data_IF_645512342222
#
_entry.id   IF_645512342222
#
_cell.length_a   1.000
_cell.length_b   1.000
_cell.length_c   1.000
_cell.angle_alpha   90.00
_cell.angle_beta   90.00
_cell.angle_gamma   90.00
#
_symmetry.space_group_name_H-M   'P 1'
#
loop_
_entity.id
_entity.type
_entity.pdbx_description
1 polymer ?
#
# COMPACT_ATOMS: atom_id res chain seq x y z
N UNK A 1 -7.44 3.52 31.92
CA UNK A 1 -9.03 2.83 31.53
C UNK A 1 -7.44 1.91 31.04
N UNK A 2 -7.39 0.43 31.39
CA UNK A 2 -6.44 -0.64 31.04
C UNK A 2 -6.97 -1.04 29.69
N UNK A 3 -5.62 -1.23 29.56
CA UNK A 3 -5.55 -1.21 27.46
C UNK A 3 -6.01 -2.80 27.46
N UNK A 4 -6.66 -3.30 26.36
CA UNK A 4 -7.24 -4.87 26.46
C UNK A 4 -7.46 -5.05 24.58
N UNK A 5 -8.14 -4.74 24.25
CA UNK A 5 -8.59 -4.89 22.90
C UNK A 5 -7.58 -3.71 21.73
N UNK A 6 -7.57 -3.94 21.03
CA UNK A 6 -6.69 -3.41 19.68
C UNK A 6 -7.41 -3.82 18.43
N UNK A 7 -8.45 -2.75 17.38
CA UNK A 7 -7.94 -3.44 15.75
C UNK A 7 -7.29 -2.49 15.16
N UNK A 8 -6.46 -3.66 14.35
CA UNK A 8 -5.41 -3.17 13.35
C UNK A 8 -5.82 -2.76 11.97
N UNK A 9 -6.04 -1.73 11.29
CA UNK A 9 -6.76 -1.97 10.23
C UNK A 9 -5.94 -2.89 8.59
N UNK A 10 -5.60 -3.34 9.10
CA UNK A 10 -4.76 -4.08 7.89
C UNK A 10 -4.75 -6.11 7.95
N UNK A 11 -4.90 -6.24 7.10
CA UNK A 11 -4.78 -8.16 6.74
C UNK A 11 -4.05 -8.64 8.48
N UNK A 12 -4.27 -9.80 8.65
CA UNK A 12 -3.80 -10.48 9.53
C UNK A 12 -2.34 -10.87 8.99
N UNK A 13 -0.97 -10.88 10.06
CA UNK A 13 -0.33 -11.48 9.71
C UNK A 13 0.24 -13.01 9.30
N UNK A 14 0.64 -13.00 7.61
CA UNK A 14 1.00 -14.62 7.86
C UNK A 14 1.68 -15.54 8.40
N UNK A 15 2.75 -14.72 8.83
CA UNK A 15 3.84 -15.32 9.74
C UNK A 15 3.32 -15.73 10.98
N UNK A 16 3.42 -16.47 11.80
CA UNK A 16 3.55 -16.48 13.20
C UNK A 16 3.94 -15.77 13.98
N UNK A 17 5.50 -15.27 13.65
CA UNK A 17 6.52 -15.12 14.51
C UNK A 17 6.13 -13.43 14.37
N UNK A 18 4.94 -12.75 13.90
CA UNK A 18 4.66 -11.86 13.67
C UNK A 18 4.87 -10.58 15.13
N UNK A 19 5.61 -9.49 15.17
CA UNK A 19 5.72 -9.06 16.36
C UNK A 19 3.91 -7.96 17.18
N UNK A 20 3.29 -8.06 16.20
CA UNK A 20 1.93 -8.00 17.13
C UNK A 20 1.11 -9.11 17.79
N UNK A 21 1.42 -10.18 17.02
CA UNK A 21 1.03 -11.79 17.80
C UNK A 21 2.25 -11.96 18.65
N UNK A 22 3.36 -11.85 19.04
CA UNK A 22 4.14 -12.00 19.85
C UNK A 22 3.48 -10.87 21.13
N UNK A 23 3.19 -9.35 20.88
CA UNK A 23 2.86 -8.49 21.84
C UNK A 23 1.42 -8.55 22.00
N UNK A 24 0.21 -9.67 21.70
CA UNK A 24 -0.97 -9.90 21.86
C UNK A 24 -0.37 -11.09 23.10
N UNK A 25 0.63 -12.26 23.03
CA UNK A 25 1.00 -13.30 23.85
C UNK A 25 1.50 -12.39 25.11
N UNK A 26 2.17 -11.66 24.64
CA UNK A 26 2.88 -11.08 26.13
C UNK A 26 2.16 -10.34 26.96
N UNK A 27 1.08 -9.44 26.27
CA UNK A 27 0.58 -8.76 27.38
C UNK A 27 -1.06 -9.22 27.46
N UNK A 28 -1.33 -10.03 26.90
CA UNK A 28 -2.34 -10.95 26.92
C UNK A 28 -4.09 -9.82 26.54
N UNK A 29 -3.50 -9.50 25.12
CA UNK A 29 -4.12 -8.48 24.56
C UNK A 29 -5.53 -9.29 23.88
N UNK A 30 -6.48 -8.75 23.20
CA UNK A 30 -7.24 -9.19 21.92
C UNK A 30 -6.45 -8.10 21.23
N UNK A 31 -6.26 -8.73 19.34
CA UNK A 31 -5.73 -7.78 18.73
C UNK A 31 -6.61 -8.52 17.29
N UNK A 32 -7.52 -7.88 17.22
CA UNK A 32 -8.15 -7.93 16.32
C UNK A 32 -7.31 -7.29 14.14
N UNK A 33 -7.63 -7.71 13.49
CA UNK A 33 -7.07 -7.69 12.18
C UNK A 33 -8.17 -7.75 11.21
N UNK A 34 -8.66 -6.71 10.65
CA UNK A 34 -9.68 -6.09 9.55
C UNK A 34 -8.95 -5.38 9.12
N UNK A 35 -8.48 -5.47 7.31
CA UNK A 35 -8.69 -4.72 6.65
C UNK A 35 -9.61 -3.73 6.19
N UNK A 36 -9.44 -2.37 6.27
CA UNK A 36 -10.36 -1.23 6.17
C UNK A 36 -10.30 -1.12 4.83
N UNK A 37 -9.16 -1.36 4.13
CA UNK A 37 -9.52 -1.11 2.62
C UNK A 37 -8.49 -2.42 1.85
N UNK A 38 -8.95 -2.62 0.57
CA UNK A 38 -8.32 -3.53 0.16
C UNK A 38 -8.37 -3.65 -1.79
N UNK A 39 -7.45 -4.14 -2.37
CA UNK A 39 -7.37 -3.92 -3.97
C UNK A 39 -8.02 -4.79 -4.42
N UNK A 40 -8.58 -4.16 -5.36
CA UNK A 40 -9.12 -5.07 -6.28
C UNK A 40 -8.39 -4.88 -7.55
N UNK A 41 -8.43 -5.40 -8.65
CA UNK A 41 -7.99 -5.82 -9.91
C UNK A 41 -8.76 -5.43 -10.94
N UNK A 42 -8.43 -4.27 -11.88
CA UNK A 42 -9.40 -4.00 -13.02
C UNK A 42 -9.70 -5.22 -13.83
N UNK A 43 -10.75 -5.02 -14.31
CA UNK A 43 -11.37 -6.47 -14.92
C UNK A 43 -10.62 -5.91 -16.79
N UNK A 44 -10.75 -7.11 -17.75
CA UNK A 44 -10.66 -6.96 -19.14
C UNK A 44 -11.21 -5.97 -19.22
N UNK A 45 -12.55 -6.28 -19.44
CA UNK A 45 -13.47 -4.72 -19.86
C UNK A 45 -13.13 -3.44 -19.69
N UNK A 46 -12.48 -3.11 -18.08
CA UNK A 46 -11.78 -1.86 -17.72
C UNK A 46 -10.41 -1.36 -18.62
N UNK A 47 -9.57 -2.24 -18.70
CA UNK A 47 -8.81 -2.06 -19.64
C UNK A 47 -8.72 -2.11 -21.04
N UNK A 48 -9.52 -2.32 -21.51
CA UNK A 48 -10.09 -2.33 -23.33
C UNK A 48 -10.99 -1.02 -23.16
N UNK A 49 -11.44 -0.26 -22.28
CA UNK A 49 -12.33 0.88 -22.39
C UNK A 49 -11.59 2.18 -22.21
N UNK A 50 -10.26 1.69 -21.56
CA UNK A 50 -8.79 2.49 -21.70
C UNK A 50 -8.07 2.29 -23.07
N UNK A 51 -8.61 2.03 -23.67
CA UNK A 51 -7.44 1.57 -25.16
C UNK A 51 -6.29 1.25 -24.82
N UNK A 52 -6.30 0.11 -23.98
CA UNK A 52 -4.67 -0.17 -23.85
C UNK A 52 -4.44 -1.29 -24.56
N UNK A 53 -3.31 -1.29 -25.65
CA UNK A 53 -3.25 -2.46 -26.45
C UNK A 53 -1.79 -3.26 -26.12
N UNK A 54 -1.68 -4.39 -25.31
CA UNK A 54 -0.73 -4.75 -24.91
C UNK A 54 0.59 -4.97 -25.46
N UNK A 55 0.30 -5.49 -27.03
CA UNK A 55 1.51 -5.30 -27.84
C UNK A 55 2.29 -4.30 -28.44
N UNK A 56 2.02 -3.08 -28.28
CA UNK A 56 2.26 -1.51 -28.10
C UNK A 56 3.27 -1.70 -27.65
N UNK A 57 3.59 -2.21 -26.06
CA UNK A 57 4.73 -1.88 -25.37
C UNK A 57 5.54 -2.30 -25.09
N UNK A 58 7.03 -1.74 -25.24
CA UNK A 58 8.21 -2.73 -24.77
C UNK A 58 8.68 -2.72 -24.04
N UNK A 59 8.13 -1.45 -23.04
CA UNK A 59 8.57 -1.66 -21.82
C UNK A 59 7.54 -1.40 -20.57
N UNK A 60 7.84 -1.87 -19.49
CA UNK A 60 6.68 -1.72 -18.14
C UNK A 60 7.57 -1.45 -17.13
N UNK A 61 7.13 -0.06 -16.17
CA UNK A 61 7.14 0.75 -15.24
C UNK A 61 6.37 0.21 -14.04
N UNK A 62 7.08 -0.74 -12.96
CA UNK A 62 6.34 -1.16 -11.84
C UNK A 62 6.99 -0.76 -10.59
N UNK A 63 5.86 0.07 -10.30
CA UNK A 63 5.87 0.68 -8.63
C UNK A 63 5.67 -0.02 -7.17
N UNK A 64 5.15 -1.11 -7.90
CA UNK A 64 4.72 -1.66 -6.43
C UNK A 64 4.69 -3.01 -6.96
N UNK A 65 4.19 -3.92 -5.92
CA UNK A 65 4.08 -5.52 -6.01
C UNK A 65 2.73 -5.77 -6.32
N UNK A 66 2.02 -4.84 -6.27
CA UNK A 66 0.45 -4.85 -6.56
C UNK A 66 0.27 -4.26 -8.80
N UNK A 67 1.24 -3.29 -8.89
CA UNK A 67 1.61 -3.41 -10.31
C UNK A 67 2.04 -4.56 -11.05
N UNK A 68 2.87 -5.09 -10.57
CA UNK A 68 3.57 -6.58 -11.06
C UNK A 68 2.42 -7.52 -11.02
N UNK A 69 1.66 -7.51 -9.92
CA UNK A 69 0.53 -9.04 -9.83
C UNK A 69 -0.47 -8.45 -10.71
N UNK A 70 -1.14 -7.23 -10.71
CA UNK A 70 -2.27 -6.95 -11.88
C UNK A 70 -1.88 -6.89 -13.09
N UNK A 71 -0.49 -6.83 -13.42
CA UNK A 71 -0.03 -6.42 -14.91
C UNK A 71 -0.05 -8.26 -15.67
N UNK A 72 0.28 -8.91 -14.68
CA UNK A 72 0.98 -10.24 -15.21
C UNK A 72 -0.96 -11.06 -15.17
N UNK A 73 -1.64 -10.77 -14.25
CA UNK A 73 -3.19 -11.25 -14.31
C UNK A 73 -3.58 -10.71 -15.36
N UNK A 74 -3.36 -9.30 -15.93
CA UNK A 74 -4.13 -8.94 -17.09
C UNK A 74 -3.73 -9.66 -18.18
N UNK A 75 -1.72 -9.95 -18.50
CA UNK A 75 -1.75 -10.55 -19.85
C UNK A 75 -2.20 -12.25 -19.60
N UNK A 76 -2.60 -13.34 -18.67
CA UNK A 76 -2.96 -13.51 -18.45
C UNK A 76 -4.79 -14.04 -19.00
N UNK A 77 -5.30 -12.95 -18.30
CA UNK A 77 -7.01 -12.91 -18.56
C UNK A 77 -6.83 -12.41 -20.52
N UNK A 78 -5.90 -11.92 -20.52
CA UNK A 78 -5.98 -11.48 -21.94
C UNK A 78 -5.10 -12.17 -23.13
N UNK A 79 -4.48 -13.09 -22.54
CA UNK A 79 -4.29 -14.22 -23.46
C UNK A 79 -2.53 -13.63 -24.12
N UNK A 80 -2.05 -12.59 -23.59
CA UNK A 80 -1.18 -12.02 -24.05
C UNK A 80 -0.18 -12.78 -23.52
N UNK A 81 0.69 -13.43 -24.63
CA UNK A 81 2.34 -14.10 -24.02
C UNK A 81 3.26 -12.62 -23.97
N UNK A 82 3.94 -12.49 -22.76
CA UNK A 82 4.54 -11.21 -22.59
C UNK A 82 6.01 -11.58 -23.45
N UNK A 83 6.51 -10.82 -24.26
CA UNK A 83 7.36 -11.12 -25.37
C UNK A 83 8.51 -11.16 -24.01
N UNK A 84 10.03 -12.31 -24.65
CA UNK A 84 11.23 -12.28 -24.72
C UNK A 84 12.02 -11.27 -24.20
N UNK A 85 11.53 -10.09 -25.27
CA UNK A 85 12.30 -8.17 -25.10
C UNK A 85 11.75 -7.64 -24.43
N UNK A 86 10.55 -7.93 -23.43
CA UNK A 86 10.25 -6.98 -22.27
C UNK A 86 10.98 -6.56 -21.79
N UNK A 87 11.07 -5.27 -21.68
CA UNK A 87 12.09 -4.60 -20.28
C UNK A 87 11.21 -3.98 -19.24
N UNK A 88 12.09 -4.09 -17.96
CA UNK A 88 10.94 -4.02 -16.76
C UNK A 88 12.26 -2.59 -15.99
N UNK A 89 11.13 -1.70 -16.05
CA UNK A 89 11.43 -0.64 -14.51
C UNK A 89 10.98 -0.56 -14.04
N UNK A 90 11.63 -1.44 -12.87
CA UNK A 90 11.48 -1.06 -10.89
C UNK A 90 11.62 -0.32 -10.04
N UNK A 91 10.55 0.52 -9.41
CA UNK A 91 10.73 1.69 -8.89
C UNK A 91 11.86 1.13 -7.88
N UNK A 92 11.87 0.13 -6.80
CA UNK A 92 12.98 -0.45 -6.15
C UNK A 92 13.41 -1.93 -5.79
N UNK A 93 14.21 -2.04 -5.34
CA UNK A 93 14.95 -3.45 -5.39
C UNK A 93 13.91 -4.36 -4.88
N UNK A 94 12.84 -4.05 -3.63
CA UNK A 94 12.10 -4.86 -3.38
C UNK A 94 11.03 -5.56 -4.77
N UNK A 95 10.86 -4.12 -5.57
CA UNK A 95 10.03 -4.97 -6.68
C UNK A 95 10.46 -6.04 -7.78
N UNK A 96 11.94 -5.81 -8.00
CA UNK A 96 12.43 -6.81 -9.11
C UNK A 96 12.90 -8.07 -8.24
N UNK A 97 12.86 -7.68 -7.03
CA UNK A 97 13.13 -9.26 -6.73
C UNK A 97 11.70 -9.81 -6.57
N UNK A 98 10.44 -8.79 -6.55
CA UNK A 98 9.30 -9.72 -6.65
C UNK A 98 8.65 -10.21 -8.03
N UNK A 99 9.03 -9.66 -8.87
CA UNK A 99 9.27 -9.39 -9.99
C UNK A 99 9.72 -11.22 -10.47
N UNK A 100 10.63 -11.20 -10.16
CA UNK A 100 11.13 -12.90 -10.59
C UNK A 100 10.36 -13.85 -10.21
N UNK A 101 8.93 -13.31 -9.33
CA UNK A 101 7.90 -14.83 -9.54
C UNK A 101 7.24 -14.91 -10.65
N UNK A 102 7.42 -13.77 -11.65
CA UNK A 102 6.83 -13.88 -12.61
C UNK A 102 7.83 -13.77 -14.11
N UNK A 103 8.60 -13.53 -14.00
CA UNK A 103 10.01 -13.61 -15.48
C UNK A 103 11.21 -13.80 -14.38
N UNK A 104 11.82 -15.08 -15.15
CA UNK A 104 13.36 -15.28 -15.39
C UNK A 104 14.25 -13.45 -15.08
N UNK A 105 14.95 -13.47 -14.14
CA UNK A 105 16.24 -12.73 -14.06
C UNK A 105 17.15 -12.47 -15.19
N UNK A 106 17.17 -11.19 -15.63
CA UNK A 106 18.11 -10.97 -16.72
C UNK A 106 18.70 -9.59 -16.50
N UNK A 107 19.48 -8.65 -16.10
CA UNK A 107 20.12 -8.11 -16.34
C UNK A 107 20.13 -6.83 -17.32
N UNK A 108 19.91 -7.63 -18.56
CA UNK A 108 19.61 -6.77 -19.60
C UNK A 108 17.88 -6.43 -19.69
N UNK A 109 17.61 -6.71 -18.58
CA UNK A 109 16.28 -6.29 -18.89
C UNK A 109 15.36 -5.96 -17.74
N UNK A 110 15.70 -5.79 -16.71
CA UNK A 110 15.50 -5.51 -15.40
C UNK A 110 16.29 -4.51 -14.62
N UNK A 111 15.49 -3.30 -15.22
CA UNK A 111 16.52 -2.08 -14.69
C UNK A 111 15.42 -1.28 -13.03
N UNK A 112 16.72 -0.97 -12.64
CA UNK A 112 16.25 -1.17 -10.62
C UNK A 112 16.65 0.31 -9.92
N UNK A 113 15.56 1.28 -9.98
CA UNK A 113 15.61 2.60 -9.25
C UNK A 113 15.97 2.01 -7.46
N UNK A 114 15.97 2.94 -6.42
CA UNK A 114 16.48 2.54 -5.35
C UNK A 114 15.41 3.09 -4.44
N UNK A 115 14.47 3.78 -4.05
CA UNK A 115 13.59 4.12 -3.85
C UNK A 115 12.28 4.77 -4.06
N UNK A 116 12.89 6.11 -4.53
CA UNK A 116 11.50 6.73 -5.78
C UNK A 116 11.98 7.06 -6.60
N UNK A 117 10.76 7.59 -7.32
CA UNK A 117 10.56 7.25 -8.86
C UNK A 117 11.20 8.27 -9.20
N UNK A 118 11.85 9.39 -8.66
CA UNK A 118 12.66 10.32 -9.11
C UNK A 118 14.11 9.37 -10.02
N UNK A 119 14.53 8.54 -8.57
CA UNK A 119 15.97 7.56 -9.01
C UNK A 119 15.70 6.59 -10.33
N UNK A 120 14.38 6.35 -10.93
CA UNK A 120 14.43 5.42 -11.68
C UNK A 120 14.32 6.45 -13.16
N UNK A 121 14.03 7.32 -13.21
CA UNK A 121 14.18 8.37 -14.54
C UNK A 121 15.26 8.44 -15.08
N UNK A 122 16.55 8.49 -14.84
CA UNK A 122 18.23 8.56 -15.53
C UNK A 122 17.31 6.96 -16.26
N UNK A 123 17.42 5.81 -15.84
CA UNK A 123 17.30 4.68 -16.15
C UNK A 123 16.09 4.67 -17.10
N UNK A 124 15.14 4.75 -17.19
CA UNK A 124 14.39 4.96 -18.02
C UNK A 124 14.85 6.10 -19.63
N UNK A 125 15.38 7.29 -18.88
CA UNK A 125 15.49 8.02 -19.91
C UNK A 125 16.99 7.76 -20.97
N UNK A 126 17.45 6.52 -20.77
CA UNK A 126 18.46 6.04 -21.57
C UNK A 126 17.89 5.00 -22.45
N UNK A 127 16.32 4.62 -22.22
CA UNK A 127 15.65 3.97 -22.94
C UNK A 127 14.35 4.45 -23.68
N UNK A 128 14.98 6.01 -24.51
CA UNK A 128 13.91 6.73 -25.25
C UNK A 128 13.25 6.20 -26.49
N UNK A 129 13.89 5.12 -26.76
CA UNK A 129 12.90 4.43 -28.54
C UNK A 129 12.54 3.36 -27.74
N UNK A 130 11.79 2.71 -26.92
CA UNK A 130 10.86 2.34 -25.81
C UNK A 130 9.51 2.86 -25.78
N UNK A 131 8.64 2.21 -25.53
CA UNK A 131 7.22 2.36 -25.58
C UNK A 131 6.53 1.82 -24.40
N UNK A 132 6.81 2.60 -22.96
CA UNK A 132 6.43 2.51 -21.89
C UNK A 132 4.81 2.37 -21.41
N UNK A 133 4.35 1.46 -20.68
CA UNK A 133 3.19 1.20 -19.81
C UNK A 133 3.20 1.53 -18.45
N UNK A 134 2.97 2.54 -17.72
CA UNK A 134 3.05 2.35 -16.35
C UNK A 134 1.63 1.96 -15.93
N UNK A 135 1.48 0.51 -15.61
CA UNK A 135 0.37 -0.18 -14.80
C UNK A 135 0.09 0.54 -13.39
N UNK A 136 -0.96 1.21 -13.12
CA UNK A 136 -1.38 2.26 -12.38
C UNK A 136 -2.65 1.74 -11.27
N UNK A 137 -2.36 2.46 -9.54
CA UNK A 137 -3.75 2.50 -9.30
C UNK A 137 -4.73 3.84 -10.13
N UNK A 138 -6.03 3.84 -9.49
CA UNK A 138 -6.73 4.69 -9.36
C UNK A 138 -6.14 6.08 -8.47
N UNK A 139 -5.28 6.22 -7.76
CA UNK A 139 -4.65 7.39 -7.30
C UNK A 139 -3.41 7.67 -7.28
N UNK A 140 -3.23 7.76 -8.52
CA UNK A 140 -1.39 7.86 -8.42
C UNK A 140 -1.13 9.20 -8.35
N UNK A 141 0.09 9.37 -7.93
CA UNK A 141 0.24 10.52 -7.59
C UNK A 141 0.85 11.07 -8.87
N UNK A 142 0.39 12.99 -8.93
CA UNK A 142 0.84 13.72 -9.45
C UNK A 142 2.18 14.13 -10.37
N UNK A 143 3.12 13.63 -9.22
CA UNK A 143 4.82 13.82 -10.11
C UNK A 143 5.31 12.98 -10.94
N UNK A 144 4.29 11.63 -10.74
CA UNK A 144 4.79 10.49 -11.33
C UNK A 144 4.61 10.81 -13.24
N UNK A 145 3.29 11.02 -13.41
CA UNK A 145 2.73 11.88 -14.87
C UNK A 145 4.06 13.03 -15.69
N UNK A 146 4.32 13.85 -14.22
CA UNK A 146 5.04 15.48 -14.81
C UNK A 146 6.41 14.48 -15.30
N UNK A 147 7.12 13.92 -14.04
CA UNK A 147 8.49 13.56 -14.56
C UNK A 147 8.83 12.26 -15.69
N UNK A 148 7.40 11.89 -16.20
CA UNK A 148 7.28 10.68 -17.38
C UNK A 148 7.42 12.01 -18.91
N UNK A 149 7.04 12.67 -18.83
CA UNK A 149 6.29 13.97 -20.04
C UNK A 149 7.58 14.89 -19.78
N UNK A 150 8.32 15.05 -18.76
CA UNK A 150 10.05 15.81 -18.67
C UNK A 150 10.75 14.65 -19.41
N UNK A 151 10.76 14.03 -19.70
CA UNK A 151 11.60 12.72 -19.92
C UNK A 151 11.23 13.08 -21.58
N UNK A 152 10.64 13.26 -22.50
CA UNK A 152 10.14 13.11 -23.87
C UNK A 152 10.12 11.91 -23.85
N UNK A 153 9.39 10.81 -23.47
CA UNK A 153 9.65 9.44 -23.97
C UNK A 153 7.74 8.99 -24.47
N UNK A 154 8.01 8.35 -25.31
CA UNK A 154 6.40 6.95 -25.32
C UNK A 154 5.88 6.51 -24.16
N UNK A 155 4.83 7.22 -23.57
CA UNK A 155 4.54 5.79 -22.57
C UNK A 155 3.22 6.61 -22.17
N UNK A 156 2.25 5.58 -21.60
CA UNK A 156 1.04 5.26 -21.05
C UNK A 156 0.94 4.98 -19.99
N UNK A 157 -0.35 5.82 -19.15
CA UNK A 157 -1.01 5.18 -17.91
C UNK A 157 -2.37 3.81 -18.34
N UNK A 158 -2.17 3.01 -17.40
CA UNK A 158 -3.59 2.16 -17.08
C UNK A 158 -3.64 1.85 -16.26
N UNK A 159 -4.68 2.15 -15.43
CA UNK A 159 -5.28 1.47 -14.21
C UNK A 159 -5.42 0.49 -14.16
N UNK A 160 -5.13 -0.41 -13.83
CA UNK A 160 -4.70 -1.83 -13.47
C UNK A 160 -5.47 -2.56 -12.16
N UNK A 161 -5.58 -1.50 -10.88
CA UNK A 161 -6.20 -2.04 -9.79
C UNK A 161 -6.61 -0.94 -9.27
N UNK A 162 -7.71 -0.82 -7.96
CA UNK A 162 -8.24 0.20 -7.61
C UNK A 162 -7.91 -0.47 -5.94
N UNK A 163 -8.08 0.81 -5.36
CA UNK A 163 -8.05 0.47 -3.53
C UNK A 163 -9.00 1.02 -3.18
N UNK A 164 -10.14 -0.02 -2.65
CA UNK A 164 -11.72 0.40 -2.01
C UNK A 164 -11.59 -0.12 -0.56
N UNK A 165 -12.91 0.92 -0.15
CA UNK A 165 -13.26 0.62 1.07
C UNK A 165 -14.11 -0.63 1.46
N UNK A 166 -13.39 -1.30 2.43
CA UNK A 166 -14.14 -2.42 3.23
C UNK A 166 -15.49 -2.06 4.14
N UNK A 167 -16.21 -3.05 3.48
CA UNK A 167 -17.50 -2.95 4.32
C UNK A 167 -17.35 -3.25 5.73
N UNK A 168 -17.54 -2.30 6.55
CA UNK A 168 -16.79 -2.61 8.12
C UNK A 168 -18.16 -2.60 8.88
N UNK A 169 -19.69 -3.22 8.65
CA UNK A 169 -20.45 -2.86 9.38
C UNK A 169 -20.80 -3.83 9.97
N UNK A 170 -20.11 -5.11 10.52
CA UNK A 170 -19.80 -6.11 11.50
C UNK A 170 -19.18 -5.16 12.70
N UNK A 171 -18.59 -4.12 12.35
CA UNK A 171 -18.25 -3.53 13.65
C UNK A 171 -18.64 -2.44 14.20
N UNK A 172 -20.29 -2.22 13.78
CA UNK A 172 -21.07 -0.91 14.24
C UNK A 172 -21.19 -1.33 15.66
N UNK A 173 -21.29 -2.34 16.30
CA UNK A 173 -21.99 -2.16 17.71
C UNK A 173 -20.66 -2.58 18.74
N UNK A 174 -19.03 -2.89 18.04
CA UNK A 174 -18.09 -3.31 18.97
C UNK A 174 -17.40 -2.16 18.51
N UNK A 175 -16.53 -1.92 20.31
CA UNK A 175 -15.83 -1.12 20.97
C UNK A 175 -14.24 -1.33 20.86
N UNK A 176 -13.39 -1.09 20.37
CA UNK A 176 -11.79 -1.20 21.00
C UNK A 176 -11.14 -0.06 21.78
N UNK A 177 -10.30 -0.60 22.80
CA UNK A 177 -9.35 0.37 23.17
C UNK A 177 -8.28 1.38 22.25
N UNK A 178 -8.24 0.70 21.47
CA UNK A 178 -7.17 1.20 20.55
C UNK A 178 -7.31 0.60 19.08
N UNK A 179 -7.50 1.68 17.99
CA UNK A 179 -7.42 1.52 16.50
C UNK A 179 -6.33 1.85 16.33
N UNK A 180 -5.48 1.26 15.37
CA UNK A 180 -4.32 1.28 14.47
C UNK A 180 -4.84 1.46 12.77
N UNK A 181 -4.03 2.94 12.09
CA UNK A 181 -3.74 2.99 11.01
C UNK A 181 -2.91 3.23 10.36
N UNK A 182 -2.62 2.79 9.53
CA UNK A 182 -1.33 2.77 8.70
C UNK A 182 -1.33 3.60 7.36
N UNK A 183 -2.21 4.05 6.86
CA UNK A 183 -3.00 5.17 5.79
C UNK A 183 -3.64 5.79 5.72
N UNK A 184 -3.83 6.85 5.34
CA UNK A 184 -5.21 8.28 5.72
C UNK A 184 -6.32 7.30 4.60
N UNK A 185 -6.01 6.29 3.70
CA UNK A 185 -7.19 5.68 3.08
C UNK A 185 -8.03 4.99 4.44
N UNK A 186 -7.37 4.39 5.40
CA UNK A 186 -7.77 3.59 6.80
C UNK A 186 -8.88 4.53 7.70
N UNK A 187 -8.65 6.16 7.44
CA UNK A 187 -9.17 7.40 8.21
C UNK A 187 -10.35 7.33 7.29
N UNK A 188 -10.45 7.51 5.87
CA UNK A 188 -11.23 7.84 5.23
C UNK A 188 -12.57 6.48 4.75
N UNK A 189 -11.53 5.46 5.24
CA UNK A 189 -12.91 4.27 5.27
C UNK A 189 -13.35 4.35 6.86
N UNK A 190 -13.15 4.47 7.72
CA UNK A 190 -13.31 4.98 8.89
C UNK A 190 -14.98 5.78 8.82
N UNK A 191 -14.13 6.53 8.75
CA UNK A 191 -16.01 7.68 8.36
C UNK A 191 -16.65 7.19 6.95
N UNK A 192 -16.52 6.80 6.22
CA UNK A 192 -17.01 6.25 5.06
C UNK A 192 -17.92 5.24 5.84
N UNK A 193 -18.01 4.38 6.39
CA UNK A 193 -18.90 3.01 7.25
C UNK A 193 -19.41 3.67 8.34
N UNK A 194 -18.59 4.29 9.48
CA UNK A 194 -19.08 5.58 10.58
C UNK A 194 -18.91 6.97 10.67
N UNK A 195 -19.67 7.81 9.69
CA UNK A 195 -20.49 8.92 9.13
C UNK A 195 -20.19 9.86 11.08
N UNK A 196 -20.71 9.31 11.91
CA UNK A 196 -20.73 10.11 13.33
C UNK A 196 -19.67 9.14 14.32
N UNK A 197 -18.80 8.92 13.66
CA UNK A 197 -17.43 8.17 14.81
C UNK A 197 -17.01 9.31 15.55
N UNK A 198 -17.11 8.98 16.74
CA UNK A 198 -16.61 9.79 17.88
C UNK A 198 -15.36 9.15 18.67
N UNK A 199 -14.09 9.73 18.59
CA UNK A 199 -13.13 8.62 19.52
C UNK A 199 -13.34 8.56 20.92
N UNK A 200 -14.17 9.32 21.66
CA UNK A 200 -13.98 9.44 23.30
C UNK A 200 -13.22 8.83 23.60
N UNK A 201 -13.35 7.62 24.36
CA UNK A 201 -11.82 6.96 25.25
C UNK A 201 -10.87 5.82 24.67
N UNK A 202 -11.45 6.04 23.28
CA UNK A 202 -10.70 5.19 21.95
C UNK A 202 -9.49 5.76 21.71
N UNK A 203 -8.08 5.06 21.69
CA UNK A 203 -6.98 5.12 21.34
C UNK A 203 -6.44 5.24 20.10
N UNK A 204 -5.55 6.30 19.13
CA UNK A 204 -6.25 6.13 18.12
C UNK A 204 -4.24 6.25 18.10
N UNK A 205 -3.87 4.80 17.22
CA UNK A 205 -2.67 4.90 16.79
C UNK A 205 -2.57 4.54 15.19
N UNK A 206 -1.01 6.00 15.18
CA UNK A 206 -1.06 5.74 13.40
C UNK A 206 0.60 5.62 12.65
N UNK A 207 0.84 5.31 11.90
CA UNK A 207 1.62 4.97 11.18
C UNK A 207 2.18 6.13 10.26
N UNK A 208 2.92 6.73 10.41
CA UNK A 208 3.91 7.76 9.26
C UNK A 208 3.12 8.90 9.22
N UNK A 209 3.57 10.26 8.93
CA UNK A 209 3.17 11.63 8.80
C UNK A 209 1.63 11.78 8.53
N UNK A 210 1.63 11.37 7.07
CA UNK A 210 0.33 11.50 6.54
C UNK A 210 -1.27 10.91 6.73
N UNK A 211 -0.85 9.64 7.57
CA UNK A 211 -1.92 9.12 8.27
C UNK A 211 -2.20 10.04 9.84
N UNK A 212 -1.01 10.53 10.62
CA UNK A 212 -1.08 11.19 11.29
C UNK A 212 -2.08 12.41 11.08
N UNK A 213 -1.60 13.26 9.59
CA UNK A 213 -2.15 14.18 9.32
C UNK A 213 -3.55 13.99 9.03
N UNK A 214 -4.42 13.09 8.35
CA UNK A 214 -5.41 12.88 8.36
C UNK A 214 -6.44 12.45 9.28
N UNK A 215 -5.84 11.83 10.34
CA UNK A 215 -6.47 11.80 11.62
C UNK A 215 -6.96 13.10 11.97
N UNK A 216 -6.07 14.27 12.14
CA UNK A 216 -6.22 15.52 12.83
C UNK A 216 -6.61 16.19 11.47
N UNK A 217 -7.25 16.24 10.66
CA UNK A 217 -8.07 17.29 9.52
C UNK A 217 -9.26 16.43 9.88
N UNK A 218 -9.42 15.04 10.62
CA UNK A 218 -11.12 15.14 11.17
C UNK A 218 -11.12 15.14 12.46
N UNK A 219 -10.52 15.94 12.95
CA UNK A 219 -10.75 16.43 14.51
C UNK A 219 -10.39 15.28 15.51
N UNK A 220 -9.81 14.30 14.90
CA UNK A 220 -9.60 13.17 16.31
C UNK A 220 -7.71 13.71 16.23
N UNK A 221 -7.78 12.72 17.52
CA UNK A 221 -6.39 13.07 18.54
C UNK A 221 -5.16 11.83 18.30
N UNK A 222 -4.42 12.09 17.98
CA UNK A 222 -3.50 10.48 17.75
C UNK A 222 -2.81 10.43 19.06
N UNK A 223 -3.24 9.27 19.65
CA UNK A 223 -2.27 8.85 21.02
C UNK A 223 -1.00 8.17 21.42
N UNK A 224 -0.82 7.56 19.86
CA UNK A 224 0.52 6.84 19.99
C UNK A 224 1.11 6.80 18.17
N UNK A 225 2.28 7.21 18.16
CA UNK A 225 2.49 7.67 16.84
C UNK A 225 4.20 6.88 16.41
N UNK A 226 4.07 6.32 15.25
CA UNK A 226 5.53 5.72 14.67
C UNK A 226 5.40 6.05 13.31
N UNK A 227 6.34 6.15 12.85
CA UNK A 227 7.99 5.78 13.05
C UNK A 227 8.23 7.08 13.58
N UNK A 228 9.24 6.91 15.05
CA UNK A 228 10.16 7.87 15.55
C UNK A 228 11.31 7.27 15.98
N UNK A 229 11.91 8.49 16.43
CA UNK A 229 13.62 7.71 17.07
C UNK A 229 13.40 6.75 17.91
N UNK A 230 12.59 6.76 18.52
CA UNK A 230 11.84 6.04 20.13
C UNK A 230 11.47 4.66 19.55
N UNK A 231 10.60 4.43 18.80
CA UNK A 231 10.32 3.99 18.35
C UNK A 231 9.59 3.49 16.99
N UNK A 232 10.60 2.78 16.13
CA UNK A 232 10.50 2.76 14.46
C UNK A 232 9.41 1.74 14.18
N UNK A 233 9.05 0.94 15.17
CA UNK A 233 7.39 0.46 14.85
C UNK A 233 6.49 0.51 15.40
N UNK A 234 5.53 0.16 15.07
CA UNK A 234 3.74 0.63 15.58
C UNK A 234 3.75 -0.41 16.75
N UNK A 235 4.31 -1.88 16.62
CA UNK A 235 4.04 -2.88 17.56
C UNK A 235 4.91 -2.39 18.99
N UNK A 236 6.33 -1.24 18.56
CA UNK A 236 7.12 -0.95 19.49
C UNK A 236 6.36 0.45 20.40
N UNK A 237 5.59 0.58 19.39
CA UNK A 237 4.93 2.08 20.02
C UNK A 237 4.06 1.50 21.21
N UNK A 238 3.10 0.64 20.73
CA UNK A 238 2.14 -0.10 21.04
C UNK A 238 2.36 -0.39 22.32
N UNK A 239 3.32 -1.35 22.31
CA UNK A 239 4.31 -1.85 23.53
C UNK A 239 4.60 -1.13 25.01
N UNK A 240 5.06 -0.30 24.45
CA UNK A 240 5.91 0.82 25.48
C UNK A 240 4.33 1.73 25.88
N UNK A 241 2.93 2.28 25.51
CA UNK A 241 2.20 2.95 25.22
C UNK A 241 1.26 1.81 26.42
N UNK A 242 1.11 0.58 25.99
CA UNK A 242 -0.25 -0.07 26.88
C UNK A 242 1.13 -0.51 28.08
N UNK A 243 2.58 -0.58 28.29
CA UNK A 243 3.29 -0.75 29.65
C UNK A 243 2.95 0.28 30.33
N UNK A 244 2.95 1.46 29.85
CA UNK A 244 2.59 3.17 30.55
C UNK A 244 1.33 3.13 31.66
N UNK A 245 0.36 3.11 30.14
CA UNK A 245 -1.05 2.69 30.67
C UNK A 245 -2.06 2.33 31.71
N UNK A 246 -0.87 0.54 31.15
CA UNK A 246 -1.49 -0.20 32.68
C UNK A 246 -0.97 -0.07 33.57
N UNK A 247 0.36 0.87 33.98
CA UNK A 247 1.08 1.00 35.20
C UNK A 247 0.84 1.96 36.06
N UNK A 248 -0.28 3.06 35.83
CA UNK A 248 -0.87 4.19 36.37
C UNK A 248 -2.15 3.96 37.05
N UNK A 249 -1.88 2.69 37.99
CA UNK A 249 -3.34 2.64 39.22
C UNK A 249 -2.70 3.22 40.59
#
# INVERSE_FOLDING_TARGET
>A
MKIKTILVSQPRPKLENSPFLDLQKRRKLKIDFIPFIHVIGATVKEIRLQKIDLTKFSAIILTSRYAVDHYFRICEKMRFKVPDSMKYFCQSEVVALYLQNHVIYRKRKIYVGKRTFEELCPLISKHKNETFLLPTTDKLKPEVPKLLNELEIKWKESVFYKTVISDLSELAEVTYDVLVFFSPSGIESLFHNFPNFKQNSTRIAVFGAMTKKAVEEKGLNVDIYAPSAKFPSMSMALDNYISNANKKK
#
